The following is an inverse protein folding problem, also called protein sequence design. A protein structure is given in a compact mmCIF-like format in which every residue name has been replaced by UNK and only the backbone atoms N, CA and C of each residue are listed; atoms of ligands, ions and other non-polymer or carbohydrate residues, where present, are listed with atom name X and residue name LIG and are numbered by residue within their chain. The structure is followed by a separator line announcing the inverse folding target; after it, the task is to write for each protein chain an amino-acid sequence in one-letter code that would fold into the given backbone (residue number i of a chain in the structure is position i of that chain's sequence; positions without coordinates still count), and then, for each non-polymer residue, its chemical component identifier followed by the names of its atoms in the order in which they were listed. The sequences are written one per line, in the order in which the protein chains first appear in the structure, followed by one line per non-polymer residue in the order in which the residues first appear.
data_IF_604318941720
#
_entry.id   IF_604318941720
#
_cell.length_a   1.000
_cell.length_b   1.000
_cell.length_c   1.000
_cell.angle_alpha   90.00
_cell.angle_beta   90.00
_cell.angle_gamma   90.00
#
_symmetry.space_group_name_H-M   'P 1'
#
loop_
_entity.id
_entity.type
_entity.pdbx_description
1 polymer ?
#
# COMPACT_ATOMS: atom_id res chain seq x y z
N UNK A 1 -11.43 -5.46 -4.10
CA UNK A 1 -11.08 -6.68 -4.54
C UNK A 1 -11.67 -7.83 -4.10
N UNK A 2 -12.08 -8.95 -5.18
CA UNK A 2 -13.23 -9.83 -4.52
C UNK A 2 -12.90 -11.21 -3.79
N UNK A 3 -11.65 -11.65 -4.30
CA UNK A 3 -10.88 -12.58 -3.81
C UNK A 3 -9.58 -12.45 -2.89
N UNK A 4 -8.84 -11.61 -2.95
CA UNK A 4 -7.92 -11.01 -1.72
C UNK A 4 -7.93 -9.68 -1.55
N UNK A 5 -7.79 -9.27 -0.70
CA UNK A 5 -7.85 -7.93 -0.02
C UNK A 5 -6.19 -7.14 -0.25
N UNK A 6 -6.17 -6.14 0.30
CA UNK A 6 -5.15 -5.73 0.32
C UNK A 6 -4.13 -6.20 1.09
N UNK A 7 -4.83 -6.05 2.79
CA UNK A 7 -3.68 -6.71 3.50
C UNK A 7 -3.29 -8.44 3.44
N UNK A 8 -4.43 -9.27 2.98
CA UNK A 8 -4.17 -10.58 2.31
C UNK A 8 -3.06 -10.90 1.27
N UNK A 9 -3.33 -9.68 0.40
CA UNK A 9 -1.64 -9.41 -0.70
C UNK A 9 -0.52 -9.17 0.33
N UNK A 10 -0.51 -8.36 1.24
CA UNK A 10 0.94 -7.93 1.46
C UNK A 10 1.39 -8.96 2.52
N UNK A 11 0.54 -10.03 3.31
CA UNK A 11 0.92 -11.60 3.83
C UNK A 11 1.31 -12.20 3.30
N UNK A 12 0.84 -12.58 1.75
CA UNK A 12 1.48 -13.33 0.55
C UNK A 12 2.99 -12.26 0.08
N UNK A 13 2.91 -11.32 -0.20
CA UNK A 13 3.73 -10.41 -0.53
C UNK A 13 5.34 -10.56 0.17
N UNK A 14 5.17 -10.32 1.50
CA UNK A 14 6.34 -10.55 2.00
C UNK A 14 7.00 -12.02 1.89
N UNK A 15 6.02 -12.85 1.98
CA UNK A 15 6.57 -14.17 1.50
C UNK A 15 7.54 -14.34 0.16
N UNK A 16 6.67 -13.83 -0.28
CA UNK A 16 7.81 -13.51 -1.98
C UNK A 16 8.72 -12.88 -2.47
N UNK A 17 9.17 -11.53 -1.28
CA UNK A 17 9.73 -10.35 -1.44
C UNK A 17 11.13 -11.09 -1.51
N UNK A 18 11.68 -12.03 -0.57
CA UNK A 18 13.38 -12.17 -0.33
C UNK A 18 13.77 -12.77 -1.85
N UNK A 19 12.85 -13.44 -2.61
CA UNK A 19 13.02 -14.20 -3.79
C UNK A 19 12.93 -12.96 -5.42
N UNK A 20 12.68 -11.50 -4.92
CA UNK A 20 12.52 -10.62 -6.01
C UNK A 20 13.66 -9.67 -6.09
N UNK A 21 14.35 -9.44 -7.83
CA UNK A 21 15.34 -9.11 -7.43
C UNK A 21 15.38 -7.50 -7.64
N UNK A 22 14.47 -7.18 -6.75
CA UNK A 22 14.05 -5.40 -7.28
C UNK A 22 12.82 -5.25 -5.75
N UNK A 23 13.65 -3.38 -5.55
CA UNK A 23 12.73 -2.66 -4.83
C UNK A 23 11.69 -2.54 -5.73
N UNK A 24 10.59 -3.04 -4.65
CA UNK A 24 9.00 -2.46 -4.47
C UNK A 24 8.62 -1.85 -3.61
N UNK A 25 8.14 -0.43 -4.12
CA UNK A 25 7.54 0.64 -3.83
C UNK A 25 5.83 0.04 -3.41
N UNK A 26 5.16 0.00 -2.33
CA UNK A 26 3.75 -0.14 -2.56
C UNK A 26 3.38 0.41 -1.75
N UNK A 27 1.63 1.47 -2.56
CA UNK A 27 1.03 2.21 -1.77
C UNK A 27 -0.22 1.74 -1.90
N UNK A 28 -0.90 1.88 -0.82
CA UNK A 28 -2.35 1.35 -0.35
C UNK A 28 -3.44 2.23 -0.51
N UNK A 29 -4.09 1.79 -1.53
CA UNK A 29 -4.85 2.71 -2.00
C UNK A 29 -6.43 1.98 -1.80
N UNK A 30 -6.96 2.69 -0.63
CA UNK A 30 -8.30 2.72 0.04
C UNK A 30 -9.59 3.34 -0.04
N UNK A 31 -10.90 2.76 -0.04
CA UNK A 31 -12.15 3.95 0.38
C UNK A 31 -11.89 3.80 1.97
N UNK A 32 -11.73 2.99 2.56
CA UNK A 32 -11.74 2.75 4.11
C UNK A 32 -11.14 4.40 4.82
N UNK A 33 -11.55 5.06 5.45
CA UNK A 33 -10.97 5.65 6.32
C UNK A 33 -11.33 5.70 7.82
N UNK A 34 -11.35 4.43 8.22
CA UNK A 34 -11.10 3.60 9.69
C UNK A 34 -9.93 3.91 10.02
N UNK A 35 -9.53 4.52 11.53
CA UNK A 35 -8.20 5.03 11.83
C UNK A 35 -7.63 3.40 12.32
N UNK A 36 -8.25 2.06 12.29
CA UNK A 36 -7.84 0.72 12.60
C UNK A 36 -7.20 0.33 11.42
N UNK A 37 -7.75 0.61 10.29
CA UNK A 37 -7.43 -0.08 8.83
C UNK A 37 -5.40 1.12 8.65
N UNK A 38 -5.85 2.54 8.92
CA UNK A 38 -4.56 3.26 8.61
C UNK A 38 -3.40 2.70 9.53
N UNK A 39 -3.99 2.40 10.59
CA UNK A 39 -2.79 1.67 11.53
C UNK A 39 -2.06 1.18 11.05
N UNK A 40 -2.95 -0.07 10.90
CA UNK A 40 -2.85 -1.51 10.37
C UNK A 40 -1.35 -1.15 9.15
N UNK A 41 -2.06 -0.63 7.93
CA UNK A 41 -1.31 -0.39 7.29
C UNK A 41 0.23 0.33 7.94
N UNK A 42 -0.25 1.33 8.41
CA UNK A 42 1.37 1.87 9.20
C UNK A 42 2.24 0.92 9.68
N UNK A 43 1.66 0.04 10.32
CA UNK A 43 2.14 -1.31 10.84
C UNK A 43 3.03 -2.41 9.55
N UNK A 44 2.98 -1.91 9.12
CA UNK A 44 3.46 -2.93 7.96
C UNK A 44 4.78 -1.92 7.12
N UNK A 45 5.66 -2.58 7.18
CA UNK A 45 7.25 -1.72 7.08
C UNK A 45 7.20 -1.63 5.65
N UNK A 46 6.64 -2.85 4.34
CA UNK A 46 6.52 -2.65 3.05
C UNK A 46 4.99 -1.97 2.32
N UNK A 47 4.82 -1.46 3.25
CA UNK A 47 3.69 0.08 2.86
C UNK A 47 4.20 0.84 2.89
N UNK A 48 4.79 1.89 1.24
CA UNK A 48 5.05 3.20 1.37
C UNK A 48 3.77 4.46 2.08
N UNK A 49 2.98 4.30 1.75
CA UNK A 49 1.65 5.18 2.41
C UNK A 49 0.16 4.31 2.31
N UNK A 50 -1.10 5.26 3.05
CA UNK A 50 -2.13 4.45 2.97
C UNK A 50 -2.80 5.65 2.51
N UNK A 51 -3.69 5.47 0.85
CA UNK A 51 -3.90 6.36 0.21
C UNK A 51 -5.48 6.31 0.11
N UNK A 52 -6.13 7.11 1.01
CA UNK A 52 -7.22 7.69 1.21
C UNK A 52 -8.34 7.91 -0.20
N UNK A 53 -8.91 6.97 -0.91
CA UNK A 53 -9.73 7.63 -2.50
C UNK A 53 -10.55 9.00 -2.04
N UNK A 54 -10.70 9.04 -3.19
CA UNK A 54 -10.39 9.22 -4.51
C UNK A 54 -8.63 10.04 -4.27
N UNK A 55 -7.95 9.18 -5.18
CA UNK A 55 -6.64 9.87 -5.17
C UNK A 55 -6.82 11.22 -5.88
N UNK A 56 -6.12 12.67 -5.44
CA UNK A 56 -6.27 13.74 -6.15
C UNK A 56 -4.65 14.12 -7.01
N UNK A 57 -5.00 14.25 -7.95
CA UNK A 57 -3.76 14.59 -9.18
C UNK A 57 -2.59 15.10 -8.42
N UNK A 58 -2.71 16.37 -7.27
CA UNK A 58 -1.24 16.39 -6.88
C UNK A 58 -0.35 15.46 -6.06
N UNK A 59 -1.47 14.54 -5.15
CA UNK A 59 -0.98 13.37 -4.30
C UNK A 59 -0.70 12.46 -5.34
N UNK A 60 -0.92 12.20 -6.27
CA UNK A 60 -0.24 10.99 -7.38
C UNK A 60 1.23 11.85 -8.35
N UNK A 61 1.15 13.49 -8.07
CA UNK A 61 2.61 13.95 -8.76
C UNK A 61 3.47 13.90 -7.31
N UNK A 62 2.93 14.20 -6.27
CA UNK A 62 3.90 14.12 -5.18
C UNK A 62 4.42 12.29 -5.30
N UNK A 63 3.70 11.09 -5.16
CA UNK A 63 4.01 9.89 -5.40
C UNK A 63 5.29 9.61 -6.24
N UNK A 64 4.76 10.49 -7.23
CA UNK A 64 5.77 9.50 -8.69
C UNK A 64 7.13 10.63 -8.67
N UNK A 65 7.40 12.30 -7.87
CA UNK A 65 8.32 12.61 -7.64
C UNK A 65 9.14 12.43 -6.78
N UNK A 66 8.51 11.33 -5.74
CA UNK A 66 9.59 10.64 -4.60
C UNK A 66 9.52 9.41 -4.53
N UNK A 67 9.54 8.86 -6.12
CA UNK A 67 9.85 7.47 -6.84
C UNK A 67 11.74 7.96 -6.74
#
# INVERSE_FOLDING_TARGET
MPIMDGFQFMEEYVKIKPKLSKKITIYMVSSSVDPVDIERAKNISDISDYIIKPIKAGQLQEIMNNL
#
